data_IF_599566408780
#
_entry.id   IF_599566408780
#
_cell.length_a   1.000
_cell.length_b   1.000
_cell.length_c   1.000
_cell.angle_alpha   90.00
_cell.angle_beta   90.00
_cell.angle_gamma   90.00
#
_symmetry.space_group_name_H-M   'P 1'
#
loop_
_entity.id
_entity.type
_entity.pdbx_description
1 polymer ?
#
# COMPACT_ATOMS: atom_id res chain seq x y z
N UNK A 1 7.77 6.62 11.01
CA UNK A 1 6.61 7.38 11.00
C UNK A 1 6.41 7.78 9.93
N UNK A 2 4.62 8.37 9.61
CA UNK A 2 4.27 9.48 8.94
C UNK A 2 3.91 10.91 9.45
N UNK A 3 4.84 11.60 8.67
CA UNK A 3 5.24 13.12 8.87
C UNK A 3 3.91 13.78 8.70
N UNK A 4 3.76 14.95 9.67
CA UNK A 4 2.51 15.60 8.92
C UNK A 4 2.50 15.96 7.80
N UNK A 5 3.78 16.34 6.88
CA UNK A 5 3.65 16.26 5.42
C UNK A 5 3.12 15.25 4.45
N UNK A 6 2.94 14.69 4.77
CA UNK A 6 2.38 13.17 4.48
C UNK A 6 3.62 12.08 3.58
N UNK A 7 5.49 12.33 3.78
CA UNK A 7 6.19 11.66 3.80
C UNK A 7 6.51 10.65 5.19
N UNK A 8 6.81 9.50 4.56
CA UNK A 8 7.57 8.45 5.54
C UNK A 8 9.20 8.31 5.06
N UNK A 9 9.63 7.34 5.94
CA UNK A 9 11.24 7.39 5.79
C UNK A 9 11.18 5.88 6.78
N UNK A 10 11.93 4.92 6.02
CA UNK A 10 12.66 3.45 6.84
C UNK A 10 14.06 3.40 7.11
N UNK A 11 14.54 3.99 8.24
CA UNK A 11 16.10 3.39 8.08
C UNK A 11 16.69 2.30 8.30
N UNK A 12 18.01 2.19 8.07
CA UNK A 12 18.92 1.07 8.22
C UNK A 12 17.77 -0.83 7.48
N UNK A 13 17.02 -0.75 6.49
CA UNK A 13 16.14 -1.93 5.94
C UNK A 13 17.31 -2.52 5.10
N UNK A 14 17.24 -3.65 5.45
CA UNK A 14 18.34 -4.65 5.21
C UNK A 14 17.97 -5.52 3.66
N UNK A 15 19.00 -5.80 3.17
CA UNK A 15 18.76 -6.11 1.61
C UNK A 15 17.58 -7.20 2.05
N UNK A 16 16.45 -7.67 0.83
CA UNK A 16 15.58 -8.77 0.87
C UNK A 16 14.49 -7.86 -0.09
N UNK A 17 13.66 -8.76 0.32
CA UNK A 17 11.76 -8.94 -0.46
C UNK A 17 11.07 -8.33 0.89
N UNK A 18 10.49 -7.27 1.04
CA UNK A 18 9.86 -6.73 1.98
C UNK A 18 8.40 -6.05 1.34
N UNK A 19 7.37 -6.11 2.11
CA UNK A 19 5.91 -5.62 1.83
C UNK A 19 5.94 -4.38 2.78
N UNK A 20 5.36 -3.36 1.75
CA UNK A 20 5.08 -2.73 2.49
C UNK A 20 3.17 -2.06 2.65
N UNK A 21 2.96 -1.98 3.82
CA UNK A 21 1.41 -1.26 4.30
C UNK A 21 1.14 0.03 4.57
N UNK A 22 -0.26 0.72 4.46
CA UNK A 22 -0.39 1.48 4.99
C UNK A 22 -1.32 0.93 5.20
N UNK A 23 -1.50 1.68 6.44
CA UNK A 23 -2.76 1.10 7.24
C UNK A 23 -3.39 2.66 8.02
N UNK A 24 -4.62 3.10 7.24
CA UNK A 24 -5.61 3.98 7.35
C UNK A 24 -7.07 3.89 7.68
N UNK A 25 -7.76 4.07 8.25
CA UNK A 25 -8.93 4.34 8.07
C UNK A 25 -9.62 5.11 7.46
N UNK A 26 -10.84 4.26 6.96
CA UNK A 26 -11.48 4.53 5.58
C UNK A 26 -10.69 4.19 4.64
N UNK A 27 -9.72 3.62 4.43
CA UNK A 27 -8.84 3.61 2.93
C UNK A 27 -8.29 2.52 2.72
N UNK A 28 -8.52 1.78 1.47
CA UNK A 28 -7.65 0.83 1.14
C UNK A 28 -6.70 1.20 -0.07
N UNK A 29 -5.35 0.81 0.69
CA UNK A 29 -4.28 0.65 -0.35
C UNK A 29 -3.31 -0.41 -0.62
N UNK A 30 -3.00 -0.38 -2.04
CA UNK A 30 -2.15 -1.56 -2.55
C UNK A 30 -1.16 -1.83 -1.66
N UNK A 31 -0.65 -2.96 -1.29
CA UNK A 31 0.71 -3.57 -0.71
C UNK A 31 1.63 -2.79 -1.37
N UNK A 32 2.77 -2.76 -1.32
CA UNK A 32 3.96 -2.67 -2.21
C UNK A 32 4.90 -3.14 -1.66
N UNK A 33 5.79 -4.85 -2.97
CA UNK A 33 6.97 -5.46 -2.56
C UNK A 33 7.78 -4.24 -3.40
N UNK A 34 8.70 -4.22 -2.19
CA UNK A 34 9.91 -3.50 -2.21
C UNK A 34 10.60 -4.84 -2.43
N UNK A 35 11.97 -4.49 -3.28
CA UNK A 35 13.20 -5.25 -3.40
C UNK A 35 14.57 -4.26 -3.37
N UNK A 36 15.08 -4.81 -2.17
CA UNK A 36 16.39 -3.86 -1.77
C UNK A 36 17.98 -4.97 -2.47
N UNK A 37 18.35 -4.78 -2.98
CA UNK A 37 19.43 -5.73 -3.68
C UNK A 37 20.70 -5.94 -2.66
N UNK A 38 21.33 -6.97 -2.58
CA UNK A 38 22.68 -7.29 -1.65
C UNK A 38 23.72 -6.70 -3.08
N UNK A 39 23.31 -6.88 -4.27
CA UNK A 39 24.37 -7.09 -4.91
C UNK A 39 24.76 -5.24 -5.92
N UNK A 40 23.37 -4.77 -5.46
CA UNK A 40 23.44 -3.62 -6.79
C UNK A 40 23.57 -2.53 -5.49
N UNK A 41 24.30 -2.34 -4.40
CA UNK A 41 24.72 -1.67 -3.65
C UNK A 41 23.66 -0.98 -2.84
N UNK A 42 22.66 -1.80 -3.09
CA UNK A 42 21.49 -1.47 -1.96
C UNK A 42 19.95 -0.68 -3.32
N UNK A 43 20.25 -1.00 -4.18
CA UNK A 43 19.35 -0.48 -5.22
C UNK A 43 17.77 -1.13 -5.16
N UNK A 44 16.92 -0.19 -4.73
CA UNK A 44 15.41 -0.40 -4.56
C UNK A 44 14.90 -0.27 -5.78
N UNK A 45 13.84 -1.65 -5.86
CA UNK A 45 12.84 -1.68 -6.74
C UNK A 45 11.45 -1.89 -5.92
N UNK A 46 10.27 -1.33 -6.35
CA UNK A 46 9.02 -1.32 -5.87
C UNK A 46 8.29 -1.81 -7.00
N UNK A 47 6.84 -2.61 -6.54
CA UNK A 47 6.03 -2.69 -7.22
C UNK A 47 4.55 -3.03 -6.58
N UNK A 48 3.80 -2.53 -6.88
CA UNK A 48 2.39 -2.64 -6.93
C UNK A 48 1.94 -4.32 -7.03
N UNK A 49 1.18 -5.03 -5.92
CA UNK A 49 1.09 -6.06 -5.32
C UNK A 49 0.03 -6.25 -6.34
N UNK A 50 -1.53 -5.85 -6.32
CA UNK A 50 -2.36 -5.63 -7.38
C UNK A 50 -2.34 -5.79 -8.37
N UNK A 51 -1.55 -5.11 -9.44
CA UNK A 51 -1.32 -4.71 -10.67
C UNK A 51 0.43 -5.16 -11.32
N UNK A 52 0.72 -5.27 -10.43
CA UNK A 52 2.42 -5.67 -10.64
C UNK A 52 3.06 -4.47 -11.66
N UNK A 53 2.48 -3.24 -11.24
CA UNK A 53 3.12 -2.13 -11.73
C UNK A 53 4.37 -1.50 -10.74
N UNK A 54 5.40 -1.58 -11.69
CA UNK A 54 6.46 -0.73 -10.97
C UNK A 54 6.38 0.90 -10.50
N UNK A 55 6.92 0.83 -9.56
CA UNK A 55 6.81 2.58 -9.01
C UNK A 55 8.44 2.68 -9.13
N UNK A 56 8.42 3.86 -10.03
CA UNK A 56 9.61 4.49 -10.27
C UNK A 56 9.90 5.99 -8.46
N UNK A 57 8.57 6.38 -8.03
CA UNK A 57 8.92 6.95 -7.02
C UNK A 57 7.52 6.32 -5.86
N UNK A 58 8.28 6.23 -4.89
CA UNK A 58 7.27 5.40 -3.69
C UNK A 58 6.10 6.30 -3.73
N UNK A 59 5.20 6.67 -4.40
CA UNK A 59 4.15 7.45 -3.87
C UNK A 59 2.50 6.48 -3.34
N UNK A 60 2.32 6.47 -2.79
CA UNK A 60 1.30 5.84 -2.56
C UNK A 60 0.06 6.26 -2.45
N UNK A 61 -0.92 5.55 -2.78
CA UNK A 61 -2.31 6.55 -3.37
C UNK A 61 -3.48 5.56 -2.80
N UNK A 62 -4.24 5.85 -2.40
CA UNK A 62 -5.58 5.16 -1.41
C UNK A 62 -6.08 4.56 -2.73
N UNK A 63 -6.45 3.48 -3.03
CA UNK A 63 -7.26 2.86 -4.25
C UNK A 63 -8.93 3.14 -4.16
N UNK A 64 -9.31 2.71 -2.85
CA UNK A 64 -10.75 3.04 -2.85
C UNK A 64 -10.81 3.81 -1.25
N UNK A 65 -11.95 3.90 -0.83
CA UNK A 65 -12.55 4.06 0.74
C UNK A 65 -12.89 2.56 0.83
N UNK A 66 -12.32 2.48 2.28
CA UNK A 66 -13.08 1.06 2.60
C UNK A 66 -14.09 1.31 3.45
N UNK A 67 -14.61 -0.07 2.86
CA UNK A 67 -16.75 -0.23 3.73
C UNK A 67 -16.41 -1.44 4.78
N UNK A 68 -16.48 -1.08 5.63
CA UNK A 68 -16.66 -1.31 6.90
C UNK A 68 -17.64 -1.81 7.30
N UNK A 69 -19.18 -1.63 6.58
CA UNK A 69 -20.32 -2.19 6.71
C UNK A 69 -21.12 -2.01 5.36
N UNK A 70 -21.35 -3.44 5.81
CA UNK A 70 -22.43 -4.15 4.23
C UNK A 70 -23.23 -3.13 3.93
N UNK A 71 -23.77 -3.03 2.55
CA UNK A 71 -24.79 -2.09 2.07
C UNK A 71 -25.75 -2.99 1.61
N UNK A 72 -26.63 -3.36 2.82
CA UNK A 72 -28.21 -3.94 2.46
C UNK A 72 -29.02 -3.31 1.48
N UNK A 73 -29.84 -4.61 0.85
CA UNK A 73 -30.66 -3.58 -0.16
C UNK A 73 -31.92 -3.38 0.66
N UNK A 74 -32.54 -2.35 -0.33
CA UNK A 74 -33.68 -2.01 0.72
C UNK A 74 -34.68 -3.21 1.03
N UNK A 75 -35.69 -3.08 2.44
CA UNK A 75 -36.10 -4.18 2.91
C UNK A 75 -37.52 -4.19 1.67
N UNK A 76 -37.71 -5.34 1.76
CA UNK A 76 -39.03 -4.91 0.80
C UNK A 76 -40.58 -6.42 1.23
N UNK A 77 -41.56 -6.07 1.67
CA UNK A 77 -42.25 -6.70 2.36
C UNK A 77 -43.36 -7.41 1.43
N UNK A 78 -42.93 -7.78 0.21
CA UNK A 78 -43.78 -7.78 -1.16
C UNK A 78 -42.70 -8.99 -1.77
N UNK A 79 -41.88 -9.64 -1.06
CA UNK A 79 -41.17 -10.90 -1.52
C UNK A 79 -41.93 -12.41 -1.05
#
# INVERSE_FOLDING_TARGET
FLRPDGYFTFHKVTAGTHLIQVSAMGYFFSPVRVDVSARHRGKVQATLTETRRSLTELVLEPLREERYYEIREPFSVIS
#
